data_IF_388433780245
#
_entry.id   IF_388433780245
#
_cell.length_a   1.000
_cell.length_b   1.000
_cell.length_c   1.000
_cell.angle_alpha   90.00
_cell.angle_beta   90.00
_cell.angle_gamma   90.00
#
_symmetry.space_group_name_H-M   'P 1'
#
loop_
_entity.id
_entity.type
_entity.pdbx_description
1 polymer ?
#
# COMPACT_ATOMS: atom_id res chain seq x y z
N UNK A 1 -24.50 24.51 -11.43
CA UNK A 1 -23.97 24.18 -10.10
C UNK A 1 -24.53 23.07 -9.38
N UNK A 2 -23.86 22.26 -9.19
CA UNK A 2 -24.37 21.07 -8.90
C UNK A 2 -24.04 21.33 -6.79
N UNK A 3 -25.04 21.25 -6.52
CA UNK A 3 -24.98 21.53 -5.22
C UNK A 3 -24.73 20.60 -4.34
N UNK A 4 -23.86 20.31 -4.13
CA UNK A 4 -23.05 19.12 -3.53
C UNK A 4 -23.58 19.51 -1.61
N UNK A 5 -24.16 18.25 -1.17
CA UNK A 5 -24.99 18.20 0.12
C UNK A 5 -23.77 18.25 0.99
N UNK A 6 -23.36 19.58 1.90
CA UNK A 6 -22.20 20.04 2.62
C UNK A 6 -22.70 19.08 3.75
N UNK A 7 -23.72 19.10 4.38
CA UNK A 7 -24.37 17.80 5.30
C UNK A 7 -24.09 16.56 5.61
N UNK A 8 -24.58 16.26 4.38
CA UNK A 8 -24.00 14.78 3.94
C UNK A 8 -22.33 13.66 3.83
N UNK A 9 -21.76 14.85 3.19
CA UNK A 9 -20.27 14.50 3.17
C UNK A 9 -19.68 14.83 4.54
N UNK A 10 -20.26 16.22 5.35
CA UNK A 10 -19.52 15.96 6.41
C UNK A 10 -20.06 15.07 7.65
N UNK A 11 -20.98 14.08 7.32
CA UNK A 11 -21.52 13.26 8.22
C UNK A 11 -20.86 11.76 7.61
N UNK A 12 -20.37 11.41 6.70
CA UNK A 12 -19.54 10.88 6.11
C UNK A 12 -18.24 10.76 6.52
N UNK A 13 -17.84 12.31 6.29
CA UNK A 13 -16.34 12.27 6.96
C UNK A 13 -15.93 12.05 8.22
N UNK A 14 -16.97 12.51 8.96
CA UNK A 14 -17.15 12.01 10.51
C UNK A 14 -16.94 10.95 11.05
N UNK A 15 -17.50 9.92 10.30
CA UNK A 15 -17.84 8.26 10.19
C UNK A 15 -16.80 7.70 10.18
N UNK A 16 -15.54 7.80 8.80
CA UNK A 16 -14.48 7.60 7.92
C UNK A 16 -13.57 7.98 9.35
N UNK A 17 -13.77 9.75 9.97
CA UNK A 17 -12.39 9.87 10.77
C UNK A 17 -11.84 8.74 12.15
N UNK A 18 -13.49 8.01 12.73
CA UNK A 18 -13.73 7.70 13.77
C UNK A 18 -12.85 6.46 12.98
N UNK A 19 -13.75 5.58 12.47
CA UNK A 19 -13.37 4.66 11.62
C UNK A 19 -11.53 4.14 11.78
N UNK A 20 -10.91 5.75 11.23
CA UNK A 20 -9.46 5.44 11.04
C UNK A 20 -8.60 5.39 11.86
N UNK A 21 -9.27 6.33 12.93
CA UNK A 21 -8.97 6.53 14.54
C UNK A 21 -8.40 5.13 15.36
N UNK A 22 -9.88 5.13 15.37
CA UNK A 22 -9.98 3.18 16.05
C UNK A 22 -8.82 2.30 14.52
N UNK A 23 -9.26 2.43 13.59
CA UNK A 23 -8.06 1.63 12.92
C UNK A 23 -6.70 1.87 13.67
N UNK A 24 -5.98 2.88 13.44
CA UNK A 24 -4.73 3.51 14.20
C UNK A 24 -4.66 3.09 15.52
N UNK A 25 -5.46 3.25 16.33
CA UNK A 25 -5.66 2.78 17.92
C UNK A 25 -5.13 1.25 17.70
N UNK A 26 -5.56 0.40 17.12
CA UNK A 26 -5.85 -1.42 17.22
C UNK A 26 -3.94 -1.27 16.50
N UNK A 27 -3.51 -0.60 15.50
CA UNK A 27 -2.64 -0.85 15.00
C UNK A 27 -1.26 -0.72 16.03
N UNK A 28 -1.53 0.79 17.10
CA UNK A 28 -1.15 0.96 18.05
C UNK A 28 -0.87 -0.52 19.33
N UNK A 29 -1.56 -0.44 19.61
CA UNK A 29 -2.10 -1.96 20.76
C UNK A 29 -1.18 -2.42 20.37
N UNK A 30 -1.09 -3.28 19.36
CA UNK A 30 -1.14 -4.74 18.94
C UNK A 30 0.36 -4.77 19.08
N UNK A 31 1.31 -3.75 20.01
CA UNK A 31 2.40 -3.77 20.07
C UNK A 31 2.80 -4.54 21.36
N UNK A 32 3.73 -5.47 21.88
CA UNK A 32 4.00 -6.11 22.92
C UNK A 32 3.98 -4.65 24.09
N UNK A 33 4.82 -3.30 23.79
CA UNK A 33 4.65 -2.43 24.47
C UNK A 33 4.07 -1.40 24.51
N UNK A 34 2.30 -1.32 24.15
CA UNK A 34 2.05 -0.49 24.03
C UNK A 34 1.89 1.15 23.85
N UNK A 35 2.63 1.52 23.46
CA UNK A 35 3.54 2.70 23.06
C UNK A 35 4.51 2.95 21.86
N UNK A 36 3.60 3.52 20.36
CA UNK A 36 4.89 3.15 19.50
C UNK A 36 4.90 4.51 18.87
N UNK A 37 4.58 5.92 19.17
CA UNK A 37 4.79 6.95 19.09
C UNK A 37 6.22 7.50 18.86
N UNK A 38 6.61 6.66 19.49
CA UNK A 38 8.63 6.91 19.77
C UNK A 38 9.53 5.79 18.37
N UNK A 39 10.54 6.35 17.84
CA UNK A 39 11.06 4.97 16.93
C UNK A 39 11.15 3.61 17.63
N UNK A 40 10.28 2.80 18.16
CA UNK A 40 10.71 1.95 18.61
C UNK A 40 11.98 1.09 18.17
N UNK A 41 12.64 0.43 19.03
CA UNK A 41 13.84 -0.73 18.75
C UNK A 41 12.78 -1.53 18.37
N UNK A 42 13.77 -2.41 17.49
CA UNK A 42 13.28 -3.28 17.12
C UNK A 42 13.00 -4.51 17.84
N UNK A 43 14.03 -4.87 19.42
CA UNK A 43 13.46 -5.51 20.68
C UNK A 43 12.64 -5.29 21.00
N UNK A 44 11.99 -4.11 21.10
CA UNK A 44 10.41 -3.75 21.40
C UNK A 44 9.53 -3.91 20.72
N UNK A 45 9.56 -4.32 19.58
CA UNK A 45 8.55 -4.47 18.36
C UNK A 45 8.42 -5.62 18.42
N UNK A 46 9.78 -6.52 18.57
CA UNK A 46 9.23 -8.63 18.53
C UNK A 46 9.54 -8.71 20.11
N UNK A 47 9.47 -7.92 21.13
CA UNK A 47 9.12 -8.66 22.34
C UNK A 47 10.57 -9.87 22.51
N UNK A 48 11.61 -9.35 21.84
CA UNK A 48 12.80 -10.41 21.94
C UNK A 48 13.48 -9.76 22.63
N UNK A 49 13.95 -10.62 24.06
CA UNK A 49 14.83 -9.75 24.94
C UNK A 49 16.46 -10.00 24.97
N UNK A 50 16.74 -11.15 23.24
CA UNK A 50 17.87 -11.89 22.84
C UNK A 50 17.59 -12.05 21.58
N UNK A 51 17.93 -11.15 20.73
CA UNK A 51 18.64 -11.89 18.96
C UNK A 51 19.62 -12.61 19.23
N UNK A 52 20.26 -12.98 19.92
CA UNK A 52 21.27 -13.80 19.54
C UNK A 52 21.34 -15.39 19.33
N UNK A 53 19.46 -15.71 19.18
CA UNK A 53 19.95 -17.42 19.34
C UNK A 53 18.80 -17.48 18.16
N UNK A 54 18.64 -16.04 17.54
CA UNK A 54 17.17 -16.17 16.34
C UNK A 54 18.37 -16.75 14.96
N UNK A 55 17.37 -17.29 13.83
CA UNK A 55 18.02 -17.61 12.87
C UNK A 55 17.83 -15.91 11.99
N UNK A 56 18.73 -15.78 11.56
CA UNK A 56 19.10 -14.63 9.99
C UNK A 56 18.24 -14.49 9.68
N UNK A 57 17.28 -16.04 9.00
CA UNK A 57 15.81 -15.82 8.15
C UNK A 57 14.83 -15.15 9.35
N UNK A 58 14.90 -15.33 10.29
CA UNK A 58 13.72 -15.29 11.06
C UNK A 58 13.90 -13.58 11.64
N UNK A 59 14.72 -13.49 11.79
CA UNK A 59 14.92 -11.69 11.57
C UNK A 59 14.82 -11.01 10.63
N UNK A 60 15.13 -11.67 9.54
CA UNK A 60 14.40 -10.73 7.96
C UNK A 60 13.01 -10.82 7.91
N UNK A 61 12.54 -11.78 8.59
CA UNK A 61 11.21 -11.83 8.53
C UNK A 61 10.06 -10.90 9.99
N UNK A 62 10.91 -10.46 11.06
CA UNK A 62 10.13 -9.79 11.57
C UNK A 62 11.00 -8.49 11.45
N UNK A 63 12.13 -7.92 10.71
CA UNK A 63 12.04 -7.19 10.56
C UNK A 63 10.97 -5.85 9.15
N UNK A 64 10.48 -6.94 8.35
CA UNK A 64 9.87 -6.96 6.97
C UNK A 64 8.47 -7.22 7.66
N UNK A 65 8.18 -7.63 8.79
CA UNK A 65 7.09 -7.06 9.26
C UNK A 65 6.77 -5.74 10.13
N UNK A 66 7.29 -5.81 10.94
CA UNK A 66 7.96 -4.16 11.73
C UNK A 66 7.51 -3.32 10.43
N UNK A 67 7.93 -3.12 9.82
CA UNK A 67 8.57 -2.18 8.28
C UNK A 67 6.89 -1.92 7.65
N UNK A 68 6.13 -3.14 7.54
CA UNK A 68 4.97 -3.29 6.52
C UNK A 68 3.83 -2.52 7.92
N UNK A 69 4.10 -3.14 8.98
CA UNK A 69 3.15 -1.99 9.89
C UNK A 69 3.23 -0.73 10.43
N UNK A 70 4.78 -0.27 10.47
CA UNK A 70 5.09 1.09 10.49
C UNK A 70 4.56 1.85 8.82
N UNK A 71 4.62 1.03 7.65
CA UNK A 71 3.88 1.89 6.56
C UNK A 71 2.16 1.91 6.73
N UNK A 72 1.38 0.78 6.86
CA UNK A 72 0.52 0.70 7.41
C UNK A 72 -0.12 2.11 8.02
N UNK A 73 0.47 1.81 9.29
CA UNK A 73 0.21 3.17 9.86
C UNK A 73 0.30 4.12 9.63
N UNK A 74 1.41 4.59 9.06
CA UNK A 74 1.91 6.16 8.15
C UNK A 74 1.14 6.48 7.36
N UNK A 75 0.14 5.42 6.23
CA UNK A 75 -0.46 5.59 5.25
C UNK A 75 -2.22 5.85 6.26
N UNK A 76 -2.16 5.59 7.17
CA UNK A 76 -3.73 5.59 7.70
C UNK A 76 -3.73 7.01 8.54
N UNK A 77 -2.16 7.70 9.09
CA UNK A 77 -2.15 9.01 9.75
C UNK A 77 -2.23 9.61 8.54
N UNK A 78 -1.72 9.73 7.15
CA UNK A 78 -2.11 10.72 6.15
C UNK A 78 -2.98 10.58 5.76
N UNK A 79 -4.04 9.13 5.70
CA UNK A 79 -5.44 9.55 5.45
C UNK A 79 -6.34 10.50 6.06
N UNK A 80 -6.03 10.32 7.41
CA UNK A 80 -6.91 10.60 8.68
C UNK A 80 -5.98 12.27 8.68
N UNK A 81 -4.85 13.22 8.19
CA UNK A 81 -4.88 14.00 7.67
C UNK A 81 -5.49 14.67 6.84
N UNK A 82 -5.39 14.15 5.43
CA UNK A 82 -6.68 14.44 4.21
C UNK A 82 -7.68 14.09 4.78
N UNK A 83 -8.39 13.71 5.74
CA UNK A 83 -10.13 13.67 6.39
C UNK A 83 -10.10 15.01 6.70
N UNK A 84 -9.41 15.40 7.75
CA UNK A 84 -9.38 16.56 8.51
C UNK A 84 -9.09 18.01 7.93
N UNK A 85 -8.44 17.50 7.06
CA UNK A 85 -8.15 19.20 5.78
C UNK A 85 -9.18 19.20 4.87
N UNK A 86 -9.84 17.83 4.60
CA UNK A 86 -11.54 18.11 4.04
C UNK A 86 -12.51 18.70 4.70
N UNK A 87 -12.36 18.08 5.92
CA UNK A 87 -13.93 18.82 6.81
C UNK A 87 -13.57 20.47 7.40
N UNK A 88 -11.99 20.62 7.24
CA UNK A 88 -11.74 22.07 6.95
C UNK A 88 -12.22 22.79 5.81
N UNK A 89 -12.44 22.13 4.67
CA UNK A 89 -12.42 22.44 3.71
C UNK A 89 -14.01 22.80 3.54
N UNK A 90 -14.46 21.96 4.38
CA UNK A 90 -16.16 22.15 4.69
C UNK A 90 -16.87 23.06 5.37
N UNK A 91 -16.16 23.36 6.36
CA UNK A 91 -16.30 24.78 7.28
C UNK A 91 -16.05 25.85 6.62
N UNK A 92 -14.98 26.00 5.54
CA UNK A 92 -14.37 27.16 5.03
C UNK A 92 -15.84 27.31 3.44
N UNK A 93 -16.23 26.66 3.18
CA UNK A 93 -16.75 26.30 2.10
C UNK A 93 -16.08 25.91 0.53
N UNK A 94 -14.83 25.29 0.84
CA UNK A 94 -14.29 25.09 -0.70
C UNK A 94 -14.17 23.76 -0.86
N UNK A 95 -14.69 23.17 0.16
CA UNK A 95 -15.47 21.25 -0.16
C UNK A 95 -15.99 21.32 -1.70
N UNK A 96 -15.49 20.26 -2.29
CA UNK A 96 -15.68 20.00 -3.84
C UNK A 96 -15.14 20.86 -4.43
N UNK A 97 -14.15 21.53 -4.55
CA UNK A 97 -13.16 22.44 -5.54
C UNK A 97 -11.97 21.74 -5.37
N UNK A 98 -11.51 21.29 -6.84
CA UNK A 98 -10.12 21.04 -6.98
C UNK A 98 -9.14 21.66 -6.58
N UNK A 99 -8.33 21.79 -5.65
CA UNK A 99 -6.85 22.60 -5.02
C UNK A 99 -6.15 23.11 -6.16
N UNK A 100 -6.18 22.14 -7.29
CA UNK A 100 -4.79 22.89 -8.56
C UNK A 100 -5.45 23.65 -9.53
N UNK A 101 -6.69 23.27 -10.33
CA UNK A 101 -7.64 23.73 -11.15
C UNK A 101 -8.80 24.42 -10.74
N UNK A 102 -9.05 24.73 -9.59
CA UNK A 102 -10.42 25.59 -9.08
C UNK A 102 -11.50 25.27 -9.68
N UNK A 103 -11.96 23.85 -10.10
CA UNK A 103 -12.59 23.51 -11.13
C UNK A 103 -14.09 21.99 -9.60
N UNK A 104 -14.98 22.58 -9.76
CA UNK A 104 -15.90 21.33 -9.58
C UNK A 104 -14.59 19.91 -9.17
N UNK A 105 -14.84 18.83 -8.43
CA UNK A 105 -14.71 17.86 -8.03
C UNK A 105 -15.74 17.28 -8.56
N UNK A 106 -15.69 15.86 -9.67
CA UNK A 106 -17.12 14.76 -9.42
C UNK A 106 -17.56 14.42 -8.59
N UNK A 107 -18.63 14.37 -8.70
CA UNK A 107 -19.36 13.94 -7.33
C UNK A 107 -19.17 12.43 -7.32
N UNK A 108 -19.38 11.71 -8.05
CA UNK A 108 -19.23 10.24 -7.99
C UNK A 108 -17.68 10.32 -7.84
N UNK A 109 -16.56 10.74 -7.93
CA UNK A 109 -15.37 10.90 -7.24
C UNK A 109 -15.22 11.35 -5.32
N UNK A 110 -16.35 12.00 -5.25
CA UNK A 110 -16.24 12.16 -3.92
C UNK A 110 -17.06 11.29 -2.89
N UNK A 111 -17.86 10.30 -3.60
CA UNK A 111 -18.82 9.44 -2.46
C UNK A 111 -17.94 8.11 -2.98
N UNK A 112 -16.65 8.08 -3.25
CA UNK A 112 -15.85 6.81 -3.67
C UNK A 112 -14.87 7.43 -2.31
N UNK A 113 -14.35 8.73 -2.41
CA UNK A 113 -13.04 9.15 -2.03
C UNK A 113 -13.15 10.37 -1.75
N UNK A 114 -14.32 10.77 -0.33
CA UNK A 114 -14.60 11.98 0.26
C UNK A 114 -13.90 12.72 0.62
N UNK A 115 -12.53 12.52 0.91
CA UNK A 115 -11.64 13.24 1.66
C UNK A 115 -10.61 13.92 0.19
N UNK A 116 -11.02 13.74 -0.95
CA UNK A 116 -10.09 14.03 -2.41
C UNK A 116 -10.14 15.36 -2.38
N UNK A 117 -8.84 15.67 -2.57
CA UNK A 117 -8.53 17.89 -2.91
C UNK A 117 -8.18 17.75 -4.24
N UNK A 118 -8.06 16.56 -5.61
CA UNK A 118 -8.04 17.13 -6.55
C UNK A 118 -8.70 16.07 -7.59
N UNK A 119 -9.51 16.88 -8.32
CA UNK A 119 -10.11 16.37 -9.79
C UNK A 119 -9.28 15.18 -10.46
N UNK A 120 -10.11 14.35 -10.93
CA UNK A 120 -10.00 13.20 -11.82
C UNK A 120 -8.96 13.56 -12.26
N UNK A 121 -8.83 14.56 -13.22
CA UNK A 121 -7.77 14.99 -14.31
C UNK A 121 -6.23 15.77 -13.93
N UNK A 122 -6.50 16.16 -12.69
CA UNK A 122 -5.67 16.49 -12.19
C UNK A 122 -4.84 15.83 -11.22
N UNK A 123 -5.81 14.44 -10.72
CA UNK A 123 -5.05 13.11 -10.09
C UNK A 123 -4.28 12.83 -10.97
N UNK A 124 -4.48 12.06 -12.16
CA UNK A 124 -4.27 11.32 -13.25
C UNK A 124 -2.84 12.14 -13.44
N UNK A 125 -3.18 13.30 -13.99
CA UNK A 125 -1.86 14.23 -14.08
C UNK A 125 -0.46 13.90 -13.01
N UNK A 126 -0.56 13.94 -12.17
CA UNK A 126 0.17 13.59 -10.93
C UNK A 126 0.31 12.41 -10.62
N UNK A 127 -0.30 11.40 -10.64
CA UNK A 127 0.03 9.47 -10.57
C UNK A 127 1.35 9.76 -11.75
N UNK A 128 1.33 10.24 -13.28
CA UNK A 128 1.75 10.03 -14.58
C UNK A 128 3.45 10.85 -14.23
N UNK A 129 3.65 11.78 -13.50
CA UNK A 129 4.60 12.31 -12.75
C UNK A 129 5.74 11.28 -12.47
N UNK A 130 5.06 10.52 -11.15
CA UNK A 130 5.56 9.44 -10.61
C UNK A 130 6.08 7.98 -11.33
N UNK A 131 4.83 8.02 -12.11
CA UNK A 131 5.87 7.27 -12.96
C UNK A 131 6.92 7.34 -13.94
N UNK A 132 7.37 8.51 -14.33
CA UNK A 132 8.56 8.76 -15.47
C UNK A 132 9.63 8.98 -14.23
N UNK A 133 9.81 8.93 -13.33
CA UNK A 133 10.60 9.04 -11.87
C UNK A 133 10.75 7.67 -11.67
N UNK A 134 11.34 6.48 -12.57
CA UNK A 134 11.60 5.29 -12.69
C UNK A 134 13.20 5.77 -12.39
N UNK A 135 13.23 5.43 -11.07
CA UNK A 135 14.26 5.30 -10.11
C UNK A 135 14.21 3.60 -9.78
N UNK A 136 13.99 3.15 -10.94
CA UNK A 136 14.18 1.43 -10.66
C UNK A 136 15.87 1.32 -11.30
N UNK A 137 16.60 0.22 -10.03
CA UNK A 137 17.84 0.09 -10.83
C UNK A 137 18.45 -0.42 -11.69
N UNK A 138 19.21 0.17 -12.74
CA UNK A 138 19.67 -0.40 -13.74
C UNK A 138 19.39 -1.58 -14.83
N UNK A 139 19.65 -2.62 -13.44
CA UNK A 139 19.48 -3.78 -13.72
C UNK A 139 18.42 -4.44 -13.84
N UNK A 140 17.04 -3.84 -13.29
CA UNK A 140 15.52 -3.86 -13.61
C UNK A 140 15.40 -3.62 -15.21
N UNK A 141 15.82 -2.45 -15.64
CA UNK A 141 15.37 -2.09 -16.83
C UNK A 141 16.22 -3.24 -18.10
N UNK A 142 17.61 -3.61 -17.43
CA UNK A 142 18.17 -4.97 -18.26
C UNK A 142 17.35 -5.72 -18.65
N UNK A 143 16.53 -6.40 -17.01
CA UNK A 143 16.06 -7.80 -16.96
C UNK A 143 14.50 -7.23 -17.92
N UNK A 144 14.31 -6.41 -17.86
CA UNK A 144 13.45 -5.84 -18.82
C UNK A 144 13.31 -5.93 -19.96
N UNK A 145 14.48 -5.47 -20.52
CA UNK A 145 14.65 -5.27 -21.84
C UNK A 145 15.05 -6.86 -22.20
N UNK A 146 14.98 -7.81 -22.26
CA UNK A 146 14.88 -9.03 -22.98
C UNK A 146 13.46 -9.56 -23.34
N UNK A 147 12.63 -9.07 -24.38
CA UNK A 147 12.14 -9.93 -25.48
C UNK A 147 12.73 -11.28 -26.04
N UNK A 148 13.97 -11.22 -25.86
CA UNK A 148 14.13 -12.48 -26.68
C UNK A 148 15.47 -13.24 -25.33
N UNK A 149 15.46 -13.75 -25.13
CA UNK A 149 17.02 -15.09 -24.50
C UNK A 149 16.81 -15.89 -23.75
N UNK A 150 15.40 -16.37 -23.14
CA UNK A 150 14.81 -17.45 -22.49
C UNK A 150 13.98 -18.05 -22.95
N UNK A 151 12.80 -17.92 -24.33
CA UNK A 151 12.13 -19.11 -24.80
C UNK A 151 12.43 -19.91 -25.44
N UNK A 152 13.52 -20.11 -25.84
CA UNK A 152 13.42 -21.02 -26.90
C UNK A 152 13.97 -22.52 -25.73
N UNK A 153 14.97 -21.54 -25.15
CA UNK A 153 15.33 -22.81 -23.70
C UNK A 153 14.69 -23.08 -23.09
N UNK A 154 13.21 -22.77 -22.34
CA UNK A 154 12.79 -22.88 -21.07
C UNK A 154 11.84 -24.05 -22.10
N UNK A 155 11.41 -23.92 -23.46
CA UNK A 155 9.99 -24.45 -23.88
C UNK A 155 11.11 -25.95 -24.14
N UNK A 156 12.33 -26.22 -24.70
CA UNK A 156 12.59 -27.13 -24.41
C UNK A 156 13.25 -27.95 -23.48
N UNK A 157 13.65 -27.38 -22.41
CA UNK A 157 13.50 -28.19 -21.23
C UNK A 157 11.91 -28.45 -20.58
N UNK A 158 10.97 -27.83 -21.09
CA UNK A 158 9.29 -28.56 -20.57
C UNK A 158 9.00 -29.68 -21.41
N UNK A 159 10.07 -29.89 -22.78
CA UNK A 159 9.34 -30.94 -23.91
C UNK A 159 10.20 -32.18 -23.46
N UNK A 160 11.60 -31.93 -22.58
CA UNK A 160 12.24 -32.95 -22.36
C UNK A 160 11.95 -33.93 -21.42
N UNK A 161 11.01 -33.14 -20.50
CA UNK A 161 10.66 -33.73 -19.03
C UNK A 161 9.12 -34.14 -19.29
N UNK A 162 8.51 -34.21 -20.95
CA UNK A 162 7.56 -34.22 -21.30
C UNK A 162 7.14 -35.86 -22.28
N UNK A 163 8.20 -36.20 -21.88
CA UNK A 163 8.30 -37.76 -22.49
C UNK A 163 8.47 -39.19 -21.53
N UNK A 164 6.86 -39.16 -21.41
CA UNK A 164 6.66 -40.73 -21.57
C UNK A 164 7.72 -42.61 -21.01
N UNK A 165 7.30 -42.87 -20.32
CA UNK A 165 7.36 -44.24 -19.82
C UNK A 165 8.49 -44.89 -19.67
N UNK A 166 8.40 -45.24 -18.06
CA UNK A 166 9.23 -46.20 -17.79
C UNK A 166 8.87 -46.90 -16.84
N UNK A 167 7.48 -47.11 -16.02
CA UNK A 167 6.69 -48.31 -15.33
C UNK A 167 7.50 -49.88 -15.79
N UNK A 168 8.96 -49.79 -15.10
CA UNK A 168 8.89 -51.32 -15.41
C UNK A 168 9.52 -51.85 -13.91
N UNK A 169 8.85 -51.50 -12.61
CA UNK A 169 10.37 -52.36 -12.01
C UNK A 169 9.78 -53.25 -12.13
N UNK A 170 10.96 -54.32 -11.90
CA UNK A 170 10.74 -55.61 -11.74
C UNK A 170 11.45 -56.39 -10.24
N UNK A 171 9.80 -56.96 -9.87
CA UNK A 171 9.55 -57.21 -8.78
C UNK A 171 10.67 -59.04 -8.71
N UNK A 172 11.80 -58.87 -7.97
CA UNK A 172 12.79 -60.04 -7.76
C UNK A 172 12.30 -61.05 -7.30
N UNK A 173 11.68 -62.16 -7.79
CA UNK A 173 11.27 -63.70 -7.92
C UNK A 173 11.08 -64.44 -8.54
#
# INVERSE_FOLDING_TARGET
>A
MGNIDLNYYKKILLKEREKVINLIDEIDDNTVYGDNTTRVSMRENTGELSGYDNHPADMGTEVFMAEMNMNLRDNEKNRLYQINAALERINNGTYGICEKCKKEIEEERLDIIPESSLCFSCSSEYDKIYKNQDYRPIEEELLNKRDYFYSDIVEDLADLNRNEEHDQVEDDF
#
